data_IF_164074094950
#
_entry.id   IF_164074094950
#
_cell.length_a   1.000
_cell.length_b   1.000
_cell.length_c   1.000
_cell.angle_alpha   90.00
_cell.angle_beta   90.00
_cell.angle_gamma   90.00
#
_symmetry.space_group_name_H-M   'P 1'
#
loop_
_entity.id
_entity.type
_entity.pdbx_description
1 polymer ?
#
# COMPACT_ATOMS: atom_id res chain seq x y z
N UNK A 1 16.13 12.38 -16.23
CA UNK A 1 15.47 11.84 -16.82
C UNK A 1 15.67 10.65 -16.39
N UNK A 2 16.34 9.58 -16.66
CA UNK A 2 16.46 8.65 -15.78
C UNK A 2 16.54 8.13 -14.50
N UNK A 3 17.12 9.08 -14.17
CA UNK A 3 17.25 8.80 -12.57
C UNK A 3 15.92 9.23 -12.58
N UNK A 4 15.03 10.22 -12.60
CA UNK A 4 13.52 10.27 -11.95
C UNK A 4 13.11 9.47 -12.08
N UNK A 5 12.95 8.45 -13.32
CA UNK A 5 12.32 7.30 -13.55
C UNK A 5 12.32 6.07 -12.60
N UNK A 6 13.88 6.06 -12.40
CA UNK A 6 14.03 5.04 -11.32
C UNK A 6 13.74 5.48 -10.16
N UNK A 7 13.67 6.63 -9.51
CA UNK A 7 13.24 7.56 -8.57
C UNK A 7 11.95 6.90 -8.33
N UNK A 8 11.04 6.94 -9.88
CA UNK A 8 9.75 6.70 -9.14
C UNK A 8 9.23 5.12 -9.06
N UNK A 9 10.15 4.69 -7.96
CA UNK A 9 9.75 3.11 -7.61
C UNK A 9 8.66 3.38 -6.48
N UNK A 10 7.65 2.63 -6.60
CA UNK A 10 6.41 2.53 -5.86
C UNK A 10 6.78 2.51 -4.37
N UNK A 11 6.53 3.61 -3.11
CA UNK A 11 6.80 2.59 -1.80
C UNK A 11 4.97 2.26 -1.25
N UNK A 12 5.26 1.15 -0.79
CA UNK A 12 3.52 0.50 -0.29
C UNK A 12 3.86 1.05 1.21
N UNK A 13 3.08 1.29 1.74
CA UNK A 13 2.65 1.43 3.16
C UNK A 13 1.40 0.45 3.69
N UNK A 14 2.20 -0.71 4.08
CA UNK A 14 0.87 -1.60 4.54
C UNK A 14 0.89 -1.49 6.34
N UNK A 15 -0.70 -1.32 5.96
CA UNK A 15 -1.29 -1.43 7.38
C UNK A 15 -2.57 -2.12 8.12
N UNK A 16 -1.90 -2.64 8.90
CA UNK A 16 -2.78 -4.15 9.48
C UNK A 16 -2.18 -3.98 10.99
N UNK A 17 -3.45 -4.19 12.05
CA UNK A 17 -2.90 -4.55 13.48
C UNK A 17 -3.11 -5.92 13.58
N UNK A 18 -2.77 -6.43 12.50
CA UNK A 18 -2.38 -8.16 12.56
C UNK A 18 -1.05 -8.23 12.60
N UNK A 19 0.00 -8.46 13.27
CA UNK A 19 1.30 -8.52 12.76
C UNK A 19 1.52 -9.55 11.64
N UNK A 20 1.25 -10.58 12.32
CA UNK A 20 1.49 -11.65 11.13
C UNK A 20 1.03 -11.72 9.87
N UNK A 21 -0.27 -10.75 9.68
CA UNK A 21 -1.05 -10.48 8.51
C UNK A 21 0.45 -9.13 7.62
N UNK A 22 0.37 -8.61 8.64
CA UNK A 22 1.37 -7.40 8.30
C UNK A 22 2.29 -8.13 7.47
N UNK A 23 2.84 -8.87 8.25
CA UNK A 23 4.65 -9.50 7.66
C UNK A 23 3.89 -10.44 6.38
N UNK A 24 3.18 -11.16 6.41
CA UNK A 24 2.58 -11.93 4.89
C UNK A 24 2.89 -10.89 3.99
N UNK A 25 2.13 -10.03 4.26
CA UNK A 25 1.67 -9.00 3.16
C UNK A 25 2.48 -8.07 2.76
N UNK A 26 3.99 -7.42 3.83
CA UNK A 26 5.45 -7.30 3.64
C UNK A 26 6.22 -7.83 2.66
N UNK A 27 5.90 -9.34 2.72
CA UNK A 27 6.63 -10.51 1.70
C UNK A 27 6.46 -10.34 0.56
N UNK A 28 5.19 -10.23 0.72
CA UNK A 28 4.50 -10.40 -1.02
C UNK A 28 4.86 -9.58 -1.56
N UNK A 29 4.28 -8.24 -1.32
CA UNK A 29 4.66 -6.62 -1.42
C UNK A 29 6.32 -6.75 -1.95
N UNK A 30 7.14 -7.07 -0.87
CA UNK A 30 8.59 -6.63 -1.25
C UNK A 30 9.14 -7.95 -2.38
N UNK A 31 8.49 -8.77 -2.78
CA UNK A 31 8.69 -10.47 -3.49
C UNK A 31 8.45 -9.60 -4.73
N UNK A 32 7.61 -8.95 -4.64
CA UNK A 32 7.27 -8.19 -6.50
C UNK A 32 7.53 -7.00 -6.70
N UNK A 33 8.53 -6.58 -5.69
CA UNK A 33 9.40 -5.36 -6.30
C UNK A 33 9.44 -4.20 -5.69
N UNK A 34 8.18 -4.16 -4.54
CA UNK A 34 7.97 -2.79 -4.19
C UNK A 34 8.62 -2.38 -2.87
N UNK A 35 9.61 -1.30 -2.52
CA UNK A 35 9.53 -1.09 -1.35
C UNK A 35 8.73 -0.98 -0.27
N UNK A 36 8.56 -1.67 0.83
CA UNK A 36 7.62 -1.52 1.75
C UNK A 36 7.64 -0.38 3.16
N UNK A 37 6.61 -0.02 3.72
CA UNK A 37 6.80 0.48 5.23
C UNK A 37 5.74 -0.13 5.67
N UNK A 38 5.40 -0.42 6.73
CA UNK A 38 4.51 -0.89 7.87
C UNK A 38 4.27 0.09 8.86
N UNK A 39 2.88 0.00 9.39
CA UNK A 39 2.03 0.27 10.57
C UNK A 39 1.46 -0.39 10.76
N UNK A 40 0.74 -0.67 12.26
CA UNK A 40 -0.10 -1.25 12.60
C UNK A 40 -1.17 -0.76 13.48
N UNK A 41 -1.82 0.63 12.78
CA UNK A 41 -2.45 1.12 13.26
C UNK A 41 -2.82 2.82 12.41
N UNK A 42 -3.83 3.11 12.40
CA UNK A 42 -4.34 4.35 11.36
C UNK A 42 -3.42 5.47 11.63
N UNK A 43 -3.45 6.33 12.99
CA UNK A 43 -2.60 6.95 13.69
C UNK A 43 -1.42 6.63 13.00
N UNK A 44 -0.22 5.62 13.46
CA UNK A 44 0.93 5.38 12.97
C UNK A 44 1.04 5.73 11.41
N UNK A 45 0.15 5.25 10.82
CA UNK A 45 -0.30 5.31 9.37
C UNK A 45 0.16 6.80 8.62
N UNK A 46 -0.69 7.64 9.54
CA UNK A 46 -0.93 9.15 9.24
C UNK A 46 0.28 9.74 9.37
N UNK A 47 0.98 9.50 10.69
CA UNK A 47 2.50 9.72 10.81
C UNK A 47 3.60 10.17 9.66
N UNK A 48 3.26 8.27 8.91
CA UNK A 48 4.14 8.19 8.25
C UNK A 48 4.15 8.71 7.25
N UNK A 49 2.96 9.00 6.82
CA UNK A 49 2.23 9.75 5.39
C UNK A 49 3.10 11.11 5.55
N UNK A 50 2.57 11.93 6.91
CA UNK A 50 3.24 13.57 7.08
C UNK A 50 4.32 13.32 6.50
N UNK A 51 5.21 12.32 7.22
CA UNK A 51 6.78 12.09 7.23
C UNK A 51 7.30 11.74 6.50
N UNK A 52 7.13 10.92 5.42
CA UNK A 52 7.85 10.15 4.07
C UNK A 52 6.88 10.42 2.82
N UNK A 53 7.48 11.43 2.04
CA UNK A 53 7.11 11.43 0.67
C UNK A 53 7.40 10.51 -0.11
N UNK A 54 8.27 9.43 0.19
CA UNK A 54 8.48 7.94 -1.12
C UNK A 54 7.26 7.32 -1.18
N UNK A 55 6.20 7.30 0.04
CA UNK A 55 4.95 6.40 -0.05
C UNK A 55 3.93 6.77 -1.11
N UNK A 56 3.75 6.00 -1.95
CA UNK A 56 2.93 6.00 -2.68
C UNK A 56 1.63 5.37 -3.07
N UNK A 57 1.75 4.39 -2.44
CA UNK A 57 0.25 2.95 -1.95
C UNK A 57 0.45 3.46 -0.94
N UNK A 58 -0.88 3.22 -0.55
CA UNK A 58 -1.42 2.93 0.93
C UNK A 58 -2.66 1.52 0.73
N UNK A 59 -2.18 0.45 1.19
CA UNK A 59 -2.78 -0.77 1.15
C UNK A 59 -2.82 -1.14 3.13
N UNK A 60 -4.08 -0.77 3.01
CA UNK A 60 -4.54 -1.32 4.42
C UNK A 60 -5.90 -1.89 4.83
N UNK A 61 -5.96 -2.55 5.97
CA UNK A 61 -7.02 -3.71 6.34
C UNK A 61 -8.11 -2.63 6.63
N UNK A 62 -9.23 -2.39 6.56
CA UNK A 62 -10.75 -2.00 6.76
C UNK A 62 -10.94 -2.34 8.27
N UNK A 63 -10.97 -3.64 8.28
CA UNK A 63 -11.65 -3.52 10.20
C UNK A 63 -9.84 -3.48 10.72
N UNK A 64 -9.80 -2.49 11.85
CA UNK A 64 -8.98 -2.44 12.93
C UNK A 64 -9.51 -1.55 14.18
N UNK A 65 -8.97 -1.74 15.07
CA UNK A 65 -9.54 -1.06 16.54
C UNK A 65 -9.27 0.49 16.26
N UNK A 66 -10.12 1.16 16.81
CA UNK A 66 -10.22 2.85 16.27
C UNK A 66 -10.53 3.12 15.44
N UNK A 67 -9.48 3.78 14.20
CA UNK A 67 -9.87 4.63 13.27
C UNK A 67 -10.03 3.07 12.32
N UNK A 68 -10.49 3.03 11.33
CA UNK A 68 -10.37 1.79 10.65
C UNK A 68 -10.36 2.46 9.16
N UNK A 69 -10.27 1.52 7.92
CA UNK A 69 -9.39 1.35 7.26
C UNK A 69 -9.71 2.12 5.99
N UNK A 70 -10.90 2.75 5.88
CA UNK A 70 -12.10 3.63 5.28
C UNK A 70 -11.82 5.11 5.74
N UNK A 71 -11.98 5.26 6.84
CA UNK A 71 -11.72 6.51 7.82
C UNK A 71 -9.88 6.56 7.12
N UNK A 72 -9.09 5.94 7.50
CA UNK A 72 -7.78 5.83 7.11
C UNK A 72 -7.76 6.56 5.79
N UNK A 73 -8.02 5.90 4.82
CA UNK A 73 -8.10 6.52 3.55
C UNK A 73 -8.60 7.77 3.18
N UNK A 74 -9.62 7.68 3.99
CA UNK A 74 -10.62 9.37 3.94
C UNK A 74 -9.30 10.34 4.34
N UNK A 75 -8.47 10.09 5.18
CA UNK A 75 -7.38 11.22 5.97
C UNK A 75 -6.22 11.08 4.99
N UNK A 76 -5.96 9.91 4.69
CA UNK A 76 -5.12 10.10 3.74
C UNK A 76 -4.80 10.74 2.20
N UNK A 77 -6.14 10.93 1.86
CA UNK A 77 -6.21 10.93 0.65
C UNK A 77 -6.32 12.72 0.76
N UNK A 78 -7.10 13.09 1.63
CA UNK A 78 -6.93 14.48 2.39
C UNK A 78 -5.54 15.05 2.18
N UNK A 79 -4.64 14.47 3.02
CA UNK A 79 -3.17 14.88 2.75
C UNK A 79 -2.19 14.24 1.62
N UNK A 80 -2.50 13.54 1.06
CA UNK A 80 -2.42 12.98 0.01
C UNK A 80 -3.30 12.77 -1.40
N UNK A 81 -3.60 13.78 -2.29
CA UNK A 81 -4.51 13.64 -2.97
C UNK A 81 -4.00 12.34 -3.92
N UNK A 82 -2.82 12.29 -4.43
CA UNK A 82 -2.90 11.80 -5.68
C UNK A 82 -1.98 10.10 -5.15
N UNK A 83 -2.43 10.21 -3.60
CA UNK A 83 -2.07 8.69 -3.03
C UNK A 83 -2.80 7.82 -3.53
N UNK A 84 -2.05 6.52 -4.43
CA UNK A 84 -2.86 5.09 -4.38
C UNK A 84 -3.36 4.28 -3.38
N UNK A 85 -4.78 3.74 -3.18
CA UNK A 85 -5.52 3.51 -1.60
C UNK A 85 -6.35 2.38 -2.53
N UNK A 86 -5.42 0.83 -1.58
CA UNK A 86 -6.08 -0.27 -1.79
C UNK A 86 -6.48 -0.70 -0.47
N UNK A 87 -7.41 -0.81 -0.46
CA UNK A 87 -8.19 -1.95 0.98
C UNK A 87 -8.56 -3.16 0.95
N UNK A 88 -8.09 -3.91 2.00
CA UNK A 88 -8.31 -5.53 2.16
C UNK A 88 -9.27 -5.72 3.38
N UNK A 89 -9.91 -6.72 3.60
CA UNK A 89 -10.97 -7.39 4.76
C UNK A 89 -11.25 -8.73 4.71
N UNK A 90 -11.46 -9.42 5.51
CA UNK A 90 -11.82 -11.00 5.47
C UNK A 90 -13.38 -11.11 5.53
N UNK A 91 -14.01 -9.71 5.56
CA UNK A 91 -15.59 -9.54 6.06
C UNK A 91 -15.86 -8.65 4.79
N UNK A 92 -15.80 -7.42 5.43
CA UNK A 92 -16.98 -6.58 4.83
C UNK A 92 -16.06 -5.54 3.60
N UNK A 93 -16.95 -5.28 2.46
CA UNK A 93 -16.42 -4.54 1.74
C UNK A 93 -15.95 -3.04 1.73
N UNK A 94 -15.75 -2.13 0.90
CA UNK A 94 -15.51 -0.86 1.48
C UNK A 94 -16.91 -0.42 0.57
N UNK A 95 -17.44 0.74 0.94
CA UNK A 95 -18.31 1.39 0.44
C UNK A 95 -18.08 2.49 -0.73
N UNK A 96 -16.65 3.18 -0.20
CA UNK A 96 -16.14 3.95 -1.55
C UNK A 96 -15.56 2.92 -2.09
N UNK A 97 -15.89 3.77 -3.87
CA UNK A 97 -15.10 3.29 -4.76
C UNK A 97 -13.24 3.24 -4.81
N UNK A 98 -13.09 2.55 -4.29
CA UNK A 98 -11.48 2.16 -4.03
C UNK A 98 -11.13 0.58 -4.63
N UNK A 99 -9.89 0.52 -5.14
CA UNK A 99 -9.27 -0.76 -5.24
C UNK A 99 -9.37 -1.82 -3.88
N UNK A 100 -9.78 -3.02 -4.22
CA UNK A 100 -10.17 -4.23 -3.08
C UNK A 100 -9.78 -5.27 -3.20
N UNK A 101 -9.12 -5.99 -2.05
CA UNK A 101 -8.17 -7.45 -2.46
C UNK A 101 -8.96 -8.08 -0.69
N UNK A 102 -9.67 -9.00 -1.26
CA UNK A 102 -10.34 -9.89 -0.25
C UNK A 102 -9.07 -10.67 0.79
N UNK A 103 -9.21 -10.87 1.60
CA UNK A 103 -8.45 -12.04 2.81
C UNK A 103 -8.93 -13.40 2.49
N UNK A 104 -8.38 -14.34 2.22
CA UNK A 104 -6.84 -14.24 2.24
C UNK A 104 -6.51 -14.17 0.96
N UNK A 105 -5.91 -13.57 0.97
CA UNK A 105 -4.78 -13.13 -0.38
C UNK A 105 -3.83 -13.62 -0.62
N UNK A 106 -3.09 -13.62 -2.27
CA UNK A 106 -1.56 -14.27 -2.23
C UNK A 106 -1.47 -13.01 -3.20
N UNK A 107 0.02 -13.36 -3.04
CA UNK A 107 0.74 -12.50 -4.06
C UNK A 107 0.07 -11.80 -5.44
N UNK A 108 0.05 -12.86 -6.46
CA UNK A 108 -0.89 -12.95 -7.64
C UNK A 108 -2.32 -12.15 -7.34
N UNK A 109 -2.83 -12.08 -6.32
CA UNK A 109 -4.17 -10.48 -5.78
C UNK A 109 -3.41 -9.04 -6.34
N UNK A 110 -2.27 -9.27 -5.60
CA UNK A 110 -1.84 -7.82 -5.32
C UNK A 110 -1.03 -7.25 -6.27
N UNK A 111 -0.95 -8.16 -7.09
CA UNK A 111 -0.37 -7.36 -8.84
C UNK A 111 -1.67 -6.62 -9.35
N UNK A 112 -2.66 -7.66 -9.64
CA UNK A 112 -3.18 -6.95 -10.34
C UNK A 112 -4.26 -5.38 -9.19
N UNK A 113 -4.12 -5.16 -8.52
CA UNK A 113 -4.17 -3.93 -7.53
C UNK A 113 -3.39 -2.75 -7.48
N UNK A 114 -1.79 -3.52 -7.50
CA UNK A 114 -0.61 -2.36 -7.63
C UNK A 114 -0.22 -1.60 -8.89
N UNK A 115 -0.20 -0.40 -8.40
CA UNK A 115 0.52 -0.18 -9.65
C UNK A 115 1.62 -0.55 -10.49
N UNK A 116 2.08 -0.70 -11.56
CA UNK A 116 2.98 -1.35 -12.67
C UNK A 116 4.38 -0.61 -11.88
N UNK A 117 4.96 -1.56 -12.08
CA UNK A 117 6.86 -0.64 -11.59
C UNK A 117 7.14 0.12 -12.65
N UNK A 118 7.89 0.70 -12.57
CA UNK A 118 8.24 1.72 -13.60
C UNK A 118 9.62 0.64 -14.50
N UNK A 119 9.94 1.07 -15.82
CA UNK A 119 10.25 0.35 -16.40
C UNK A 119 11.68 0.60 -16.29
N UNK A 120 12.52 -0.93 -15.88
CA UNK A 120 13.65 -0.46 -15.96
C UNK A 120 15.06 -0.45 -17.27
N UNK A 121 15.62 0.64 -17.18
CA UNK A 121 16.81 0.91 -18.08
C UNK A 121 17.63 -0.05 -18.04
N UNK A 122 17.81 -0.61 -16.60
CA UNK A 122 18.50 -1.09 -17.04
C UNK A 122 18.40 -2.21 -17.15
N UNK A 123 17.82 -2.96 -18.29
CA UNK A 123 17.82 -4.09 -18.61
C UNK A 123 18.50 -3.75 -19.79
N UNK A 124 19.20 -4.51 -19.71
CA UNK A 124 19.59 -4.75 -20.02
C UNK A 124 20.90 -4.82 -20.94
N UNK A 125 21.37 -4.64 -20.94
CA UNK A 125 22.09 -4.21 -21.34
C UNK A 125 22.67 -5.57 -21.63
N UNK A 126 22.77 -5.09 -21.85
CA UNK A 126 23.05 -5.87 -22.28
C UNK A 126 24.03 -6.28 -23.06
#
# INVERSE_FOLDING_TARGET
MRQALRAAKKRVLIVDDDEQVRDIASLFVEELGYPVSTASNAIEALQILQQDRTVDVLFSDITMPGMDGEQLAERARALRPDLQIILTSGGRRPQAKVAFVPKPFHAVDLIQVLPPLPLTDEKPTI
#
